data_IF_246526215637
#
_entry.id   IF_246526215637
#
_cell.length_a   1.000
_cell.length_b   1.000
_cell.length_c   1.000
_cell.angle_alpha   90.00
_cell.angle_beta   90.00
_cell.angle_gamma   90.00
#
_symmetry.space_group_name_H-M   'P 1'
#
loop_
_entity.id
_entity.type
_entity.pdbx_description
1 polymer ?
#
# COMPACT_ATOMS: atom_id res chain seq x y z
N UNK A 1 20.04 -7.99 5.45
CA UNK A 1 19.10 -7.36 4.64
C UNK A 1 18.71 -5.87 5.55
N UNK A 2 18.72 -4.86 4.60
CA UNK A 2 18.27 -3.02 5.07
C UNK A 2 17.17 -3.14 4.49
N UNK A 3 15.75 -2.58 4.86
CA UNK A 3 14.90 -2.44 4.27
C UNK A 3 14.53 -2.14 3.09
N UNK A 4 15.50 -1.43 2.26
CA UNK A 4 15.46 -1.56 0.66
C UNK A 4 15.54 -3.24 0.49
N UNK A 5 16.76 -3.45 0.58
CA UNK A 5 16.82 -4.78 0.77
C UNK A 5 15.33 -5.88 -0.19
N UNK A 6 14.42 -5.42 1.14
CA UNK A 6 13.21 -6.37 1.34
C UNK A 6 12.23 -5.84 0.68
N UNK A 7 12.05 -4.67 -0.10
CA UNK A 7 11.22 -4.00 -1.01
C UNK A 7 11.60 -4.30 -2.44
N UNK A 8 13.22 -4.31 -2.24
CA UNK A 8 13.47 -4.62 -3.75
C UNK A 8 13.39 -6.15 -4.21
N UNK A 9 13.24 -6.99 -3.11
CA UNK A 9 12.91 -8.39 -3.43
C UNK A 9 11.39 -8.74 -3.73
N UNK A 10 10.66 -8.06 -2.66
CA UNK A 10 9.06 -8.26 -3.08
C UNK A 10 8.48 -7.69 -4.74
N UNK A 11 9.10 -6.32 -4.89
CA UNK A 11 8.91 -5.75 -6.12
C UNK A 11 9.56 -6.79 -7.37
N UNK A 12 10.56 -6.75 -7.07
CA UNK A 12 11.30 -7.60 -8.49
C UNK A 12 10.47 -8.87 -8.63
N UNK A 13 10.34 -9.84 -7.80
CA UNK A 13 9.47 -10.85 -7.72
C UNK A 13 8.10 -10.87 -8.63
N UNK A 14 7.43 -9.40 -8.15
CA UNK A 14 6.28 -9.82 -8.83
C UNK A 14 6.41 -9.16 -10.37
N UNK A 15 7.36 -8.79 -10.43
CA UNK A 15 7.71 -7.63 -11.96
C UNK A 15 8.22 -8.75 -13.14
N UNK A 16 9.44 -9.69 -12.11
CA UNK A 16 9.47 -10.90 -12.65
C UNK A 16 8.64 -11.91 -13.06
N UNK A 17 7.77 -12.39 -12.55
CA UNK A 17 6.03 -13.08 -12.56
C UNK A 17 5.72 -11.95 -13.88
N UNK A 18 5.56 -10.76 -13.91
CA UNK A 18 4.45 -9.89 -15.01
C UNK A 18 5.79 -10.64 -16.48
N UNK A 19 7.19 -10.24 -16.14
CA UNK A 19 7.63 -10.34 -17.39
C UNK A 19 7.95 -11.69 -17.85
N UNK A 20 7.81 -12.77 -17.15
CA UNK A 20 7.85 -14.24 -17.39
C UNK A 20 6.16 -14.27 -18.52
N UNK A 21 5.08 -13.66 -18.50
CA UNK A 21 4.09 -13.85 -19.01
C UNK A 21 3.20 -14.62 -17.49
N UNK A 22 3.06 -14.76 -16.26
CA UNK A 22 2.73 -14.82 -15.17
C UNK A 22 1.37 -14.17 -15.27
N UNK A 23 0.40 -14.81 -13.71
CA UNK A 23 -0.48 -13.58 -13.59
C UNK A 23 -0.18 -12.91 -12.84
N UNK A 24 -0.73 -11.51 -13.16
CA UNK A 24 -1.00 -10.51 -12.71
C UNK A 24 -1.84 -9.66 -11.81
N UNK A 25 -1.47 -8.79 -10.92
CA UNK A 25 -2.60 -7.54 -10.68
C UNK A 25 -2.27 -6.17 -11.14
N UNK A 26 -3.26 -5.72 -12.24
CA UNK A 26 -2.56 -4.11 -12.51
C UNK A 26 -2.43 -3.16 -10.77
N UNK A 27 -1.56 -2.55 -10.76
CA UNK A 27 -1.72 -1.74 -9.93
C UNK A 27 -0.40 -0.56 -10.42
N UNK A 28 -1.05 0.68 -10.85
CA UNK A 28 -1.99 0.64 -11.87
C UNK A 28 -2.19 -0.08 -13.21
N UNK A 29 -0.94 -0.06 -13.95
CA UNK A 29 -0.81 -0.70 -14.78
C UNK A 29 -0.22 -2.39 -14.46
N UNK A 30 0.45 -2.91 -15.47
CA UNK A 30 1.10 -4.18 -15.27
C UNK A 30 2.73 -3.77 -15.38
N UNK A 31 3.04 -3.01 -15.78
CA UNK A 31 4.42 -2.10 -15.70
C UNK A 31 4.83 -1.72 -14.54
N UNK A 32 4.13 -1.74 -13.42
CA UNK A 32 3.79 -1.11 -12.38
C UNK A 32 3.40 -1.91 -11.24
N UNK A 33 2.82 -3.37 -11.22
CA UNK A 33 2.34 -4.18 -10.59
C UNK A 33 3.18 -4.53 -9.30
N UNK A 34 4.09 -4.37 -9.06
CA UNK A 34 4.97 -4.82 -8.29
C UNK A 34 5.13 -3.80 -6.35
N UNK A 35 4.56 -2.67 -7.03
CA UNK A 35 4.81 -1.44 -5.90
C UNK A 35 3.89 -1.72 -5.01
N UNK A 36 2.49 -1.28 -5.11
CA UNK A 36 1.69 -1.48 -3.66
C UNK A 36 1.90 -2.89 -3.83
N UNK A 37 2.04 -4.52 -3.96
CA UNK A 37 2.18 -5.64 -3.24
C UNK A 37 3.19 -6.06 -2.44
N UNK A 38 4.33 -4.86 -2.73
CA UNK A 38 5.90 -5.09 -1.92
C UNK A 38 5.81 -4.39 -0.66
N UNK A 39 5.01 -3.22 -0.90
CA UNK A 39 4.93 -1.85 0.25
C UNK A 39 4.01 -2.87 1.58
N UNK A 40 2.58 -3.57 0.93
CA UNK A 40 2.14 -4.21 1.57
C UNK A 40 2.53 -5.51 2.57
N UNK A 41 3.72 -6.44 1.67
CA UNK A 41 4.56 -7.49 1.80
C UNK A 41 5.32 -6.42 3.19
N UNK A 42 6.25 -5.70 3.00
CA UNK A 42 7.14 -5.14 3.54
C UNK A 42 6.28 -4.96 5.56
N UNK A 43 4.96 -4.14 4.63
CA UNK A 43 4.21 -4.36 6.27
C UNK A 43 4.01 -5.22 7.24
N UNK A 44 3.11 -5.96 6.64
CA UNK A 44 2.96 -7.45 7.20
C UNK A 44 4.03 -7.60 7.77
N UNK A 45 5.22 -7.95 6.72
CA UNK A 45 5.73 -8.90 7.39
C UNK A 45 7.05 -8.61 9.21
N UNK A 46 6.84 -7.22 8.71
CA UNK A 46 8.52 -6.19 9.91
C UNK A 46 7.75 -5.14 10.18
N UNK A 47 6.58 -4.76 10.13
CA UNK A 47 5.67 -3.64 11.05
C UNK A 47 4.75 -4.04 11.92
N UNK A 48 3.20 -4.85 11.22
CA UNK A 48 2.22 -5.48 11.76
C UNK A 48 1.37 -6.14 11.05
N UNK A 49 1.24 -7.71 11.43
CA UNK A 49 0.05 -8.26 10.61
C UNK A 49 -1.32 -7.75 10.22
N UNK A 50 -0.77 -8.05 8.29
CA UNK A 50 -2.46 -7.66 8.36
C UNK A 50 -3.91 -8.55 8.41
N UNK A 51 -4.62 -8.04 8.88
CA UNK A 51 -6.21 -8.44 8.51
C UNK A 51 -6.59 -8.05 7.12
N UNK A 52 -7.64 -8.92 7.61
CA UNK A 52 -9.09 -8.37 6.43
C UNK A 52 -9.28 -7.00 6.26
N UNK A 53 -9.09 -6.29 7.45
CA UNK A 53 -9.70 -4.62 7.68
C UNK A 53 -8.48 -4.00 7.35
N UNK A 54 -7.21 -4.07 7.70
CA UNK A 54 -6.13 -3.29 7.23
C UNK A 54 -6.07 -3.55 6.00
N UNK A 55 -6.40 -4.57 5.29
CA UNK A 55 -5.70 -5.05 3.62
C UNK A 55 -7.56 -4.37 2.91
N UNK A 56 -8.20 -3.58 3.55
CA UNK A 56 -9.08 -3.29 2.86
C UNK A 56 -8.72 -1.78 2.62
N UNK A 57 -8.40 -1.53 3.62
CA UNK A 57 -8.21 -0.20 4.42
C UNK A 57 -6.89 0.75 3.13
N UNK A 58 -6.13 -0.31 3.29
CA UNK A 58 -4.89 0.03 2.09
C UNK A 58 -5.16 -0.15 0.91
N UNK A 59 -6.18 -1.27 0.05
CA UNK A 59 -6.44 -0.59 -0.96
C UNK A 59 -7.59 0.47 -1.61
N UNK A 60 -8.45 0.39 -0.19
CA UNK A 60 -9.02 1.59 -0.63
C UNK A 60 -9.17 2.91 -0.52
N UNK A 61 -7.23 3.41 0.54
CA UNK A 61 -7.07 4.25 0.19
C UNK A 61 -6.15 4.45 -1.05
N UNK A 62 -5.09 3.59 -1.20
CA UNK A 62 -4.77 3.06 -2.77
C UNK A 62 -5.40 3.51 -3.97
N UNK A 63 -6.86 3.24 -4.09
CA UNK A 63 -7.38 3.14 -4.68
C UNK A 63 -8.41 4.70 -5.21
N UNK A 64 -8.43 5.18 -3.96
CA UNK A 64 -8.87 6.64 -4.38
C UNK A 64 -7.85 7.52 -4.68
N UNK A 65 -6.50 7.22 -4.00
CA UNK A 65 -5.37 8.06 -5.05
C UNK A 65 -5.20 7.47 -6.53
N UNK A 66 -5.32 6.43 -7.07
CA UNK A 66 -5.44 6.19 -8.23
C UNK A 66 -6.49 6.92 -8.76
N UNK A 67 -7.61 6.68 -8.01
CA UNK A 67 -9.08 7.16 -8.84
C UNK A 67 -8.84 9.05 -9.17
N UNK A 68 -8.21 9.56 -8.28
CA UNK A 68 -7.58 11.26 -8.06
C UNK A 68 -6.64 11.48 -9.62
N UNK A 69 -5.66 10.40 -9.89
CA UNK A 69 -5.13 10.66 -11.10
C UNK A 69 -5.78 9.86 -12.12
N UNK A 70 -6.20 9.51 -12.25
CA UNK A 70 -7.33 8.90 -12.92
C UNK A 70 -7.96 9.93 -13.86
N UNK A 71 -8.68 10.52 -13.06
CA UNK A 71 -9.60 11.64 -13.49
C UNK A 71 -9.18 13.22 -13.90
N UNK A 72 -8.26 12.99 -13.38
CA UNK A 72 -6.95 14.50 -13.55
C UNK A 72 -5.89 14.03 -14.71
N UNK A 73 -5.85 12.89 -15.29
CA UNK A 73 -4.22 12.60 -16.39
C UNK A 73 -4.81 11.37 -16.45
N UNK A 74 -3.68 11.17 -17.53
CA UNK A 74 -3.61 9.42 -18.05
C UNK A 74 -2.85 8.95 -16.86
N UNK A 75 -2.83 7.28 -17.23
CA UNK A 75 -2.13 6.83 -16.17
C UNK A 75 -1.34 5.83 -17.51
N UNK A 76 -2.16 5.83 -18.39
CA UNK A 76 -0.92 5.49 -19.67
C UNK A 76 0.14 6.05 -19.98
N UNK A 77 1.20 4.58 -19.56
CA UNK A 77 2.45 4.85 -19.90
C UNK A 77 2.60 4.99 -21.49
N UNK A 78 1.84 4.76 -22.42
CA UNK A 78 1.98 5.01 -24.01
C UNK A 78 1.29 6.47 -23.68
N UNK A 79 1.25 7.69 -23.22
CA UNK A 79 0.57 8.86 -23.16
C UNK A 79 1.40 9.56 -22.19
N UNK A 80 1.85 9.06 -21.02
CA UNK A 80 2.38 10.14 -19.78
C UNK A 80 3.79 9.31 -19.72
N UNK A 81 4.53 8.15 -20.01
CA UNK A 81 5.37 7.79 -19.84
C UNK A 81 5.62 6.47 -18.50
N UNK A 82 6.51 6.00 -18.11
CA UNK A 82 6.85 5.17 -16.98
C UNK A 82 6.31 5.96 -15.40
N UNK A 83 7.17 7.44 -16.04
CA UNK A 83 6.37 8.36 -14.47
C UNK A 83 5.27 8.69 -14.03
N UNK A 84 4.43 8.04 -15.35
CA UNK A 84 2.63 8.55 -15.25
C UNK A 84 2.11 6.90 -14.37
N UNK A 85 2.79 5.67 -14.72
CA UNK A 85 2.49 4.42 -14.25
C UNK A 85 3.41 4.21 -12.88
N UNK A 86 4.67 4.79 -12.72
CA UNK A 86 5.65 3.74 -11.61
C UNK A 86 4.78 5.02 -10.22
N UNK A 87 5.57 6.45 -10.83
CA UNK A 87 4.89 7.79 -9.61
C UNK A 87 3.58 7.42 -9.26
N UNK A 88 2.29 7.10 -10.33
CA UNK A 88 0.98 7.24 -9.33
C UNK A 88 0.78 5.59 -8.36
N UNK A 89 1.60 4.47 -8.78
CA UNK A 89 1.90 3.12 -7.97
C UNK A 89 2.26 3.57 -6.61
N UNK A 90 3.66 4.33 -6.67
CA UNK A 90 3.87 4.41 -5.53
C UNK A 90 3.10 6.09 -4.46
N UNK A 91 2.48 7.02 -5.15
CA UNK A 91 1.76 7.40 -4.65
C UNK A 91 0.55 6.90 -3.92
N UNK A 92 0.09 5.87 -4.61
CA UNK A 92 -1.21 4.78 -3.93
C UNK A 92 -0.65 4.22 -3.11
N UNK A 93 0.14 3.35 -2.97
CA UNK A 93 1.06 2.83 -2.46
C UNK A 93 1.48 3.30 -0.97
N UNK A 94 2.06 4.74 -0.95
CA UNK A 94 2.24 5.37 0.49
C UNK A 94 0.61 5.84 1.21
N UNK A 95 -0.17 6.11 -0.26
CA UNK A 95 -2.15 6.50 0.88
C UNK A 95 -2.13 5.07 1.81
N UNK A 96 -1.80 4.00 0.98
CA UNK A 96 -2.61 3.04 1.84
C UNK A 96 -1.73 2.54 3.06
N UNK A 97 -0.22 2.57 3.28
CA UNK A 97 0.64 2.16 4.11
C UNK A 97 0.20 3.58 5.08
N UNK A 98 -0.01 5.06 4.70
CA UNK A 98 -0.29 6.14 5.50
C UNK A 98 -1.11 5.28 6.23
N UNK A 99 -2.38 5.43 5.56
CA UNK A 99 -3.43 5.10 6.72
C UNK A 99 -3.53 3.95 7.62
N UNK A 100 -2.70 2.73 7.10
CA UNK A 100 -2.67 1.39 8.32
C UNK A 100 -1.72 2.30 9.08
N UNK A 101 -0.70 3.24 9.14
CA UNK A 101 -0.34 3.61 10.89
C UNK A 101 -0.95 4.32 10.65
N UNK A 102 -2.13 5.28 10.73
CA UNK A 102 -3.04 5.90 10.96
C UNK A 102 -4.02 5.06 11.70
N UNK A 103 -4.81 4.06 11.23
CA UNK A 103 -5.26 3.08 12.10
C UNK A 103 -5.06 2.42 13.44
N UNK A 104 -4.18 2.03 13.42
CA UNK A 104 -2.74 1.37 14.32
C UNK A 104 -2.89 2.59 15.42
N UNK A 105 -2.56 3.96 15.21
CA UNK A 105 -2.62 4.95 15.90
C UNK A 105 -3.74 5.20 16.22
N UNK A 106 -4.77 5.47 16.24
CA UNK A 106 -6.10 5.57 16.57
C UNK A 106 -6.53 4.74 17.37
N UNK A 107 -6.84 3.49 16.90
CA UNK A 107 -6.67 2.43 17.94
C UNK A 107 -5.78 2.20 19.08
N UNK A 108 -4.63 2.80 19.22
CA UNK A 108 -4.01 2.64 20.27
C UNK A 108 -4.49 4.04 21.28
N UNK A 109 -5.07 5.00 20.78
CA UNK A 109 -5.20 6.39 21.59
C UNK A 109 -6.72 6.08 22.13
N UNK A 110 -7.85 5.09 21.07
CA UNK A 110 -9.06 4.65 21.93
C UNK A 110 -8.79 3.47 22.79
N UNK A 111 -8.10 2.62 22.44
CA UNK A 111 -7.97 1.84 24.15
C UNK A 111 -7.56 2.63 25.30
N UNK A 112 -6.09 3.65 25.44
CA UNK A 112 -5.93 4.61 26.24
C UNK A 112 -6.64 5.48 26.98
N UNK A 113 -7.57 5.87 26.14
CA UNK A 113 -9.01 6.41 26.73
C UNK A 113 -9.74 5.46 27.33
N UNK A 114 -10.18 4.44 26.98
CA UNK A 114 -10.55 3.09 27.47
C UNK A 114 -10.41 2.49 28.67
N UNK A 115 -8.91 2.83 28.89
CA UNK A 115 -8.60 2.09 30.23
C UNK A 115 -8.36 3.30 31.25
N UNK A 116 -8.36 4.09 30.36
CA UNK A 116 -8.09 5.73 31.78
C UNK A 116 -9.79 5.94 32.50
N UNK A 117 -10.90 5.35 31.90
CA UNK A 117 -12.08 5.56 32.07
C UNK A 117 -12.37 3.88 33.16
N UNK A 118 -11.75 2.88 32.84
CA UNK A 118 -11.80 1.93 33.47
C UNK A 118 -11.00 2.10 35.15
N UNK A 119 -10.45 2.84 35.07
CA UNK A 119 -9.66 3.15 36.55
C UNK A 119 -10.55 4.04 37.65
N UNK A 120 -11.52 4.98 36.72
CA UNK A 120 -12.09 6.34 37.59
C UNK A 120 -13.43 5.96 37.76
N UNK A 121 -13.62 4.66 37.30
CA UNK A 121 -15.23 4.50 38.01
C UNK A 121 -15.06 2.96 39.27
N UNK A 122 -13.89 2.86 39.25
CA UNK A 122 -13.83 1.46 40.63
C UNK A 122 -13.78 2.33 42.28
#
# INVERSE_FOLDING_TARGET
>A
MNVIDWINMYALAVSEENAAGGRVVTAPTNGACGIIPAVLAYYDKFRRPVNERSIARYFLAAGAIGALYKMNASISGAEVGCQGEIGVACSMAAAGLTENYWAAVRRRYAMRRKSRWSITLG
#
